data_IF_733620855846
#
_entry.id   IF_733620855846
#
_cell.length_a   1.000
_cell.length_b   1.000
_cell.length_c   1.000
_cell.angle_alpha   90.00
_cell.angle_beta   90.00
_cell.angle_gamma   90.00
#
_symmetry.space_group_name_H-M   'P 1'
#
loop_
_entity.id
_entity.type
_entity.pdbx_description
1 polymer ?
#
# COMPACT_ATOMS: atom_id res chain seq x y z
N UNK A 1 -50.02 -8.23 33.07
CA UNK A 1 -49.56 -8.12 31.66
C UNK A 1 -48.10 -8.90 31.72
N UNK A 2 -47.61 -10.30 32.17
CA UNK A 2 -46.49 -10.90 32.42
C UNK A 2 -47.14 -12.15 32.56
N UNK A 3 -47.73 -12.83 31.84
CA UNK A 3 -48.21 -14.68 31.74
C UNK A 3 -48.91 -14.90 30.90
N UNK A 4 -48.50 -14.83 29.82
CA UNK A 4 -48.84 -15.66 28.51
C UNK A 4 -47.86 -15.48 27.40
N UNK A 5 -47.09 -16.83 27.69
CA UNK A 5 -45.91 -17.48 26.74
C UNK A 5 -45.07 -18.30 27.28
N UNK A 6 -45.61 -19.36 27.90
CA UNK A 6 -45.27 -20.66 27.67
C UNK A 6 -46.36 -21.67 27.58
N UNK A 7 -45.66 -21.69 26.09
CA UNK A 7 -46.61 -23.09 25.68
C UNK A 7 -46.09 -22.71 24.12
N UNK A 8 -44.95 -23.31 23.66
CA UNK A 8 -44.38 -23.63 22.43
C UNK A 8 -43.10 -24.35 22.53
N UNK A 9 -43.06 -25.49 22.99
CA UNK A 9 -41.44 -26.40 23.14
C UNK A 9 -40.20 -26.28 21.69
N UNK A 10 -39.90 -25.43 21.38
CA UNK A 10 -38.81 -25.74 20.62
C UNK A 10 -37.53 -25.70 21.40
N UNK A 11 -37.52 -27.41 21.13
CA UNK A 11 -36.28 -27.77 21.72
C UNK A 11 -34.47 -27.37 20.40
N UNK A 12 -34.37 -26.18 20.57
CA UNK A 12 -33.40 -25.91 20.01
C UNK A 12 -32.36 -26.90 20.14
N UNK A 13 -32.53 -28.10 19.82
CA UNK A 13 -30.66 -29.48 19.72
C UNK A 13 -29.61 -28.31 19.45
N UNK A 14 -29.22 -27.71 19.45
CA UNK A 14 -27.89 -27.77 19.09
C UNK A 14 -26.65 -28.50 19.04
N UNK A 15 -27.46 -29.54 17.23
CA UNK A 15 -26.19 -30.27 17.01
C UNK A 15 -24.87 -29.36 16.60
N UNK A 16 -24.58 -30.49 17.62
CA UNK A 16 -22.99 -29.92 17.68
C UNK A 16 -22.77 -30.83 16.61
N UNK A 17 -22.90 -30.71 15.21
CA UNK A 17 -21.73 -31.66 14.03
C UNK A 17 -20.31 -31.98 14.50
N UNK A 18 -20.56 -33.37 14.99
CA UNK A 18 -19.53 -34.47 15.20
C UNK A 18 -18.37 -34.14 13.99
N UNK A 19 -17.02 -33.20 14.40
CA UNK A 19 -15.75 -33.44 13.10
C UNK A 19 -15.71 -34.50 12.83
N UNK A 20 -15.09 -34.65 11.80
CA UNK A 20 -14.85 -35.95 11.08
C UNK A 20 -13.30 -36.29 11.43
N UNK A 21 -13.51 -37.42 11.50
CA UNK A 21 -11.28 -37.45 11.09
C UNK A 21 -10.85 -36.82 10.65
N UNK A 22 -9.76 -36.10 11.07
CA UNK A 22 -8.82 -35.58 10.31
C UNK A 22 -7.96 -36.41 9.12
N UNK A 23 -7.76 -37.69 9.52
CA UNK A 23 -7.38 -38.80 8.53
C UNK A 23 -8.37 -38.65 7.49
N UNK A 24 -9.80 -38.85 7.87
CA UNK A 24 -10.85 -39.59 6.37
C UNK A 24 -10.83 -38.15 5.84
N UNK A 25 -10.93 -36.69 6.61
CA UNK A 25 -11.15 -35.33 5.63
C UNK A 25 -10.10 -35.44 4.63
N UNK A 26 -8.53 -35.31 5.58
CA UNK A 26 -7.53 -35.72 3.43
C UNK A 26 -7.52 -37.09 2.95
N UNK A 27 -8.74 -38.07 3.31
CA UNK A 27 -8.23 -39.92 2.75
C UNK A 27 -6.93 -40.10 2.56
N UNK A 28 -6.62 -40.44 3.71
CA UNK A 28 -5.18 -41.24 4.20
C UNK A 28 -5.14 -42.17 5.47
N UNK A 29 -4.66 -42.72 5.52
CA UNK A 29 -4.68 -44.21 6.60
C UNK A 29 -4.05 -43.17 8.05
N UNK A 30 -4.44 -43.57 8.80
CA UNK A 30 -3.94 -43.29 10.09
C UNK A 30 -1.97 -43.58 10.29
N UNK A 31 -1.59 -44.46 9.34
CA UNK A 31 -0.28 -44.69 9.19
C UNK A 31 0.39 -43.59 8.46
N UNK A 32 -0.40 -43.18 7.63
CA UNK A 32 0.14 -42.21 6.34
C UNK A 32 1.74 -41.57 6.99
N UNK A 33 2.90 -41.67 5.89
CA UNK A 33 3.74 -40.35 5.89
C UNK A 33 3.23 -39.18 6.05
N UNK A 34 4.20 -38.31 6.19
CA UNK A 34 4.17 -36.72 6.42
C UNK A 34 4.11 -36.44 5.10
N UNK A 35 5.10 -37.25 4.06
CA UNK A 35 4.79 -36.69 2.75
C UNK A 35 3.48 -37.17 1.86
N UNK A 36 2.57 -38.24 2.55
CA UNK A 36 1.50 -38.82 2.00
C UNK A 36 0.47 -37.88 2.40
N UNK A 37 0.40 -37.18 3.76
CA UNK A 37 -0.63 -36.01 4.13
C UNK A 37 -0.31 -35.09 3.34
N UNK A 38 0.57 -34.45 3.16
CA UNK A 38 1.31 -33.30 2.23
C UNK A 38 0.83 -33.47 1.14
N UNK A 39 0.74 -34.52 0.53
CA UNK A 39 0.08 -34.80 -1.14
C UNK A 39 -1.30 -34.94 -0.87
N UNK A 40 -1.87 -35.50 -0.01
CA UNK A 40 -3.35 -35.99 -0.42
C UNK A 40 -3.90 -34.12 -0.07
N UNK A 41 -3.25 -33.68 0.95
CA UNK A 41 -3.79 -31.87 1.44
C UNK A 41 -3.37 -31.06 -0.14
N UNK A 42 -2.13 -31.44 -0.81
CA UNK A 42 -2.23 -30.40 -2.08
C UNK A 42 -3.50 -30.87 -2.90
N UNK A 43 -3.84 -31.94 -3.67
CA UNK A 43 -4.85 -32.60 -3.91
C UNK A 43 -6.09 -31.63 -3.80
N UNK A 44 -6.83 -31.91 -2.58
CA UNK A 44 -7.55 -31.45 -1.97
C UNK A 44 -7.88 -29.76 -1.98
N UNK A 45 -6.48 -29.07 -1.80
CA UNK A 45 -6.38 -28.00 -2.02
C UNK A 45 -6.72 -27.32 -3.16
N UNK A 46 -5.85 -27.79 -4.36
CA UNK A 46 -6.47 -27.37 -5.85
C UNK A 46 -7.40 -27.61 -6.65
N UNK A 47 -8.76 -28.56 -5.59
CA UNK A 47 -9.81 -29.21 -6.28
C UNK A 47 -10.78 -28.06 -5.79
N UNK A 48 -10.53 -27.60 -4.74
CA UNK A 48 -11.74 -26.77 -3.92
C UNK A 48 -10.99 -25.54 -3.58
N UNK A 49 -10.05 -24.72 -4.10
CA UNK A 49 -9.35 -23.70 -4.20
C UNK A 49 -10.63 -22.58 -4.54
N UNK A 50 -10.56 -21.34 -3.66
CA UNK A 50 -11.92 -20.40 -4.43
C UNK A 50 -11.70 -20.15 -5.21
N UNK A 51 -10.29 -19.52 -5.60
CA UNK A 51 -10.61 -19.02 -7.22
C UNK A 51 -10.90 -20.08 -8.66
N UNK A 52 -10.72 -21.31 -8.08
CA UNK A 52 -11.58 -22.73 -8.83
C UNK A 52 -13.03 -22.61 -8.95
N UNK A 53 -13.54 -22.54 -7.61
CA UNK A 53 -14.98 -22.87 -7.15
C UNK A 53 -15.65 -21.50 -6.52
N UNK A 54 -15.55 -20.38 -7.58
CA UNK A 54 -15.85 -19.06 -6.88
C UNK A 54 -17.75 -19.04 -6.44
N UNK A 55 -18.02 -18.97 -5.51
CA UNK A 55 -19.65 -18.42 -4.73
C UNK A 55 -20.06 -20.20 -4.38
N UNK A 56 -19.37 -21.24 -4.77
CA UNK A 56 -20.03 -22.35 -3.87
C UNK A 56 -18.99 -22.64 -2.56
N UNK A 57 -19.75 -22.54 -1.43
CA UNK A 57 -20.04 -23.01 -0.01
C UNK A 57 -19.49 -23.89 0.40
N UNK A 58 -19.95 -25.06 -0.36
CA UNK A 58 -19.63 -26.05 0.09
C UNK A 58 -17.99 -26.38 -0.51
N UNK A 59 -17.65 -26.23 -1.22
CA UNK A 59 -16.09 -26.06 -1.79
C UNK A 59 -15.35 -25.16 -0.67
N UNK A 60 -15.54 -24.08 -0.20
CA UNK A 60 -15.35 -23.41 0.77
C UNK A 60 -15.22 -24.09 1.76
N UNK A 61 -16.13 -25.11 2.42
CA UNK A 61 -16.35 -25.87 3.61
C UNK A 61 -15.54 -26.74 3.42
N UNK A 62 -15.01 -27.24 2.40
CA UNK A 62 -14.31 -28.52 2.07
C UNK A 62 -12.84 -28.37 2.05
N UNK A 63 -12.23 -27.00 1.58
CA UNK A 63 -11.34 -26.35 1.75
C UNK A 63 -10.92 -25.86 2.81
N UNK A 64 -11.46 -25.38 3.79
CA UNK A 64 -11.18 -25.27 5.21
C UNK A 64 -10.84 -26.60 6.72
N UNK A 65 -12.05 -27.39 6.34
CA UNK A 65 -11.38 -28.63 6.82
C UNK A 65 -10.55 -29.39 6.54
N UNK A 66 -10.36 -29.07 5.42
CA UNK A 66 -8.83 -30.14 5.11
C UNK A 66 -7.40 -29.16 5.28
N UNK A 67 -7.56 -28.16 5.48
CA UNK A 67 -6.59 -27.22 6.01
C UNK A 67 -6.32 -27.24 7.26
N UNK A 68 -6.93 -27.54 8.11
CA UNK A 68 -7.04 -27.59 9.28
C UNK A 68 -6.81 -29.42 9.92
N UNK A 69 -7.47 -30.34 9.23
CA UNK A 69 -6.61 -31.54 9.39
C UNK A 69 -5.62 -31.52 8.76
N UNK A 70 -5.04 -30.82 8.13
CA UNK A 70 -3.61 -30.67 7.71
C UNK A 70 -2.37 -29.97 8.64
N UNK A 71 -2.78 -29.06 9.36
CA UNK A 71 -2.47 -28.44 10.21
C UNK A 71 -1.90 -28.80 11.21
N UNK A 72 -2.42 -29.88 11.76
CA UNK A 72 -3.10 -31.24 12.82
C UNK A 72 -2.09 -32.26 12.72
N UNK A 73 -2.18 -32.73 11.47
CA UNK A 73 -1.42 -33.60 11.14
C UNK A 73 -0.04 -33.43 10.25
N UNK A 74 0.07 -32.38 9.74
CA UNK A 74 1.68 -32.41 9.10
C UNK A 74 2.49 -31.96 10.30
N UNK A 75 2.06 -31.26 11.67
CA UNK A 75 3.33 -31.46 12.76
C UNK A 75 3.13 -32.69 13.66
N UNK A 76 4.03 -33.18 13.82
CA UNK A 76 4.55 -34.68 14.63
C UNK A 76 3.80 -34.55 16.32
N UNK A 77 3.97 -33.05 16.85
CA UNK A 77 3.52 -33.34 18.16
C UNK A 77 1.95 -33.22 18.19
N UNK A 78 1.38 -32.24 17.57
CA UNK A 78 -0.10 -32.12 17.28
C UNK A 78 -0.67 -33.24 16.90
N UNK A 79 0.18 -34.08 15.81
CA UNK A 79 -0.49 -35.35 15.75
C UNK A 79 -0.46 -36.06 16.32
N UNK A 80 0.77 -36.40 17.40
CA UNK A 80 0.60 -37.50 18.18
C UNK A 80 -0.53 -37.04 19.38
N UNK A 81 -0.49 -35.89 19.99
CA UNK A 81 -2.06 -35.26 20.76
C UNK A 81 -3.34 -35.89 20.37
N UNK A 82 -3.40 -35.86 18.22
CA UNK A 82 -4.51 -36.28 18.08
C UNK A 82 -4.33 -37.53 18.23
N UNK A 83 -4.03 -38.17 17.99
CA UNK A 83 -3.79 -39.80 17.75
C UNK A 83 -4.11 -40.14 19.17
N UNK A 84 -3.87 -39.37 20.25
CA UNK A 84 -4.20 -39.48 21.45
C UNK A 84 -5.38 -39.00 21.97
N UNK A 85 -6.29 -38.54 22.02
CA UNK A 85 -6.81 -37.79 22.74
C UNK A 85 -8.40 -36.86 21.43
N UNK A 86 -8.24 -37.45 20.25
CA UNK A 86 -8.98 -37.09 18.96
C UNK A 86 -8.64 -35.45 19.06
N UNK A 87 -9.88 -34.87 18.81
CA UNK A 87 -10.23 -33.72 18.95
C UNK A 87 -10.07 -33.02 19.99
N UNK A 88 -10.23 -33.23 21.07
CA UNK A 88 -10.33 -32.37 22.65
C UNK A 88 -8.78 -32.71 22.73
N UNK A 89 -7.90 -33.37 22.36
CA UNK A 89 -6.01 -33.07 22.19
C UNK A 89 -5.47 -31.60 21.05
N UNK A 90 -6.36 -31.26 20.52
CA UNK A 90 -6.24 -30.22 19.79
C UNK A 90 -6.98 -29.00 19.99
N UNK A 91 -7.94 -28.86 20.06
CA UNK A 91 -8.86 -27.98 20.80
C UNK A 91 -7.87 -26.80 21.95
N UNK A 92 -7.88 -25.89 21.75
CA UNK A 92 -6.42 -24.45 22.43
C UNK A 92 -7.42 -23.87 23.08
N UNK A 93 -7.00 -24.08 23.94
CA UNK A 93 -7.28 -23.25 24.94
C UNK A 93 -7.20 -21.66 25.44
N UNK A 94 -7.84 -20.32 25.94
CA UNK A 94 -7.75 -19.50 25.61
C UNK A 94 -6.70 -18.54 25.62
N UNK A 95 -6.68 -19.04 24.17
CA UNK A 95 -5.24 -18.54 23.05
C UNK A 95 -4.61 -18.77 21.78
N UNK A 96 -5.93 -20.13 21.45
CA UNK A 96 -5.63 -20.80 20.46
C UNK A 96 -6.09 -19.63 19.08
N UNK A 97 -5.60 -19.74 17.99
CA UNK A 97 -6.81 -19.09 16.42
C UNK A 97 -7.00 -19.87 16.66
N UNK A 98 -8.34 -19.13 16.35
CA UNK A 98 -9.89 -18.85 15.99
C UNK A 98 -9.62 -19.10 14.39
N UNK A 99 -9.23 -19.81 13.72
CA UNK A 99 -9.31 -19.84 12.24
C UNK A 99 -10.73 -19.08 11.53
N UNK A 100 -12.07 -19.44 12.15
CA UNK A 100 -13.15 -18.71 11.54
C UNK A 100 -13.76 -17.50 12.25
N UNK A 101 -12.86 -17.05 13.29
CA UNK A 101 -13.23 -15.76 13.69
C UNK A 101 -12.04 -14.45 13.08
N UNK A 102 -10.72 -14.55 12.89
CA UNK A 102 -9.72 -14.39 12.56
C UNK A 102 -9.77 -13.56 10.90
N UNK A 103 -10.65 -15.24 10.32
CA UNK A 103 -10.44 -15.27 8.77
C UNK A 103 -11.86 -14.05 8.30
N UNK A 104 -12.31 -13.41 8.73
CA UNK A 104 -13.21 -12.68 8.72
C UNK A 104 -12.85 -11.04 8.81
N UNK A 105 -11.64 -10.70 9.02
CA UNK A 105 -10.89 -9.75 9.04
C UNK A 105 -9.78 -9.37 7.72
N UNK A 106 -9.79 -10.62 6.87
CA UNK A 106 -8.89 -10.78 6.08
C UNK A 106 -9.24 -10.16 4.72
N UNK A 107 -10.05 -9.82 4.26
CA UNK A 107 -10.75 -9.54 3.26
C UNK A 107 -9.85 -8.38 2.24
N UNK A 108 -8.98 -8.04 2.88
CA UNK A 108 -7.87 -6.96 1.83
C UNK A 108 -6.65 -7.84 1.74
N UNK A 109 -6.34 -9.06 2.23
CA UNK A 109 -4.94 -9.47 1.99
C UNK A 109 -4.51 -10.79 0.89
N UNK A 110 -4.12 -10.52 -0.06
CA UNK A 110 -3.95 -11.37 -1.09
C UNK A 110 -3.59 -12.67 -0.53
N UNK A 111 -4.43 -13.34 -0.72
CA UNK A 111 -4.37 -15.52 -0.13
C UNK A 111 -3.15 -15.65 -1.02
N UNK A 112 -1.98 -14.92 -2.12
CA UNK A 112 -1.39 -15.78 -2.86
C UNK A 112 0.24 -15.39 -2.00
N UNK A 113 0.05 -14.15 -1.03
CA UNK A 113 1.13 -13.99 -0.88
C UNK A 113 1.18 -14.37 0.84
N UNK A 114 0.06 -15.56 1.43
CA UNK A 114 0.01 -15.99 2.96
C UNK A 114 0.36 -17.41 2.37
N UNK A 115 0.49 -17.92 0.95
CA UNK A 115 0.08 -19.55 -0.25
C UNK A 115 1.98 -19.36 -0.32
N UNK A 116 2.05 -17.74 -0.67
CA UNK A 116 4.01 -18.34 -0.65
C UNK A 116 4.63 -18.31 0.03
N UNK A 117 4.26 -17.19 0.99
CA UNK A 117 4.94 -17.63 2.62
C UNK A 117 5.19 -18.91 3.10
N UNK A 118 4.00 -19.86 2.90
CA UNK A 118 3.93 -20.75 3.64
C UNK A 118 4.52 -21.74 2.26
N UNK A 119 4.29 -21.78 1.27
CA UNK A 119 4.72 -22.62 0.31
C UNK A 119 6.43 -22.62 -0.43
N UNK A 120 6.93 -21.15 -0.40
CA UNK A 120 7.99 -20.69 -0.61
C UNK A 120 9.17 -21.06 0.41
N UNK A 121 9.06 -21.40 1.48
CA UNK A 121 9.61 -21.92 2.30
C UNK A 121 10.37 -23.32 2.21
N UNK A 122 10.15 -24.52 1.50
CA UNK A 122 10.30 -25.80 1.02
C UNK A 122 10.96 -25.49 0.21
N UNK A 123 11.88 -24.61 -0.66
CA UNK A 123 12.78 -24.28 -2.15
C UNK A 123 13.73 -23.79 -1.83
N UNK A 124 14.48 -23.40 -0.79
CA UNK A 124 15.46 -22.18 -0.91
C UNK A 124 15.58 -22.04 0.39
N UNK A 125 16.44 -22.10 1.60
CA UNK A 125 16.99 -21.31 2.17
C UNK A 125 16.22 -20.37 3.31
N UNK A 126 16.33 -20.80 4.39
CA UNK A 126 16.34 -20.44 5.82
C UNK A 126 15.77 -19.22 5.80
N UNK A 127 14.51 -18.93 6.00
CA UNK A 127 14.02 -17.99 6.88
C UNK A 127 13.00 -17.71 7.31
N UNK A 128 12.59 -18.22 8.89
CA UNK A 128 11.89 -17.62 9.35
C UNK A 128 10.61 -18.46 9.68
N UNK A 129 10.25 -19.21 9.86
CA UNK A 129 9.24 -19.96 10.50
C UNK A 129 9.53 -20.30 12.39
N UNK A 130 10.67 -20.26 12.75
CA UNK A 130 11.12 -20.72 14.17
C UNK A 130 10.82 -18.87 14.40
N UNK A 131 10.55 -17.89 13.49
CA UNK A 131 10.49 -16.54 14.00
C UNK A 131 9.34 -16.45 14.92
N UNK A 132 8.00 -17.33 14.25
CA UNK A 132 6.83 -16.82 14.87
C UNK A 132 6.49 -17.75 15.52
N UNK A 133 6.58 -19.28 15.55
CA UNK A 133 6.46 -19.68 16.97
C UNK A 133 7.32 -20.46 17.61
N UNK A 134 7.72 -19.70 18.46
CA UNK A 134 8.75 -19.79 20.42
C UNK A 134 10.17 -20.84 19.96
N UNK A 135 10.46 -19.71 18.89
CA UNK A 135 11.88 -20.17 18.86
C UNK A 135 12.22 -18.91 20.59
N UNK A 136 12.97 -19.41 21.15
CA UNK A 136 13.48 -18.57 22.38
C UNK A 136 13.98 -17.25 22.10
N UNK A 137 13.53 -16.24 22.53
CA UNK A 137 14.46 -14.87 21.98
C UNK A 137 15.86 -15.28 22.88
N UNK A 138 16.54 -15.03 21.92
CA UNK A 138 18.15 -14.69 21.87
C UNK A 138 18.08 -13.61 23.01
N UNK A 139 18.63 -13.84 24.01
CA UNK A 139 18.39 -12.96 24.55
C UNK A 139 19.37 -11.89 24.01
N UNK A 140 19.13 -11.02 23.09
CA UNK A 140 19.65 -9.79 23.04
C UNK A 140 20.70 -9.04 23.42
N UNK A 141 21.86 -9.28 23.14
CA UNK A 141 23.24 -8.46 23.89
C UNK A 141 22.69 -7.31 24.07
N UNK A 142 22.57 -7.03 25.27
CA UNK A 142 22.02 -5.63 25.37
C UNK A 142 23.00 -4.81 24.88
N UNK A 143 24.37 -5.13 25.05
CA UNK A 143 25.67 -4.36 23.97
C UNK A 143 25.67 -5.02 22.54
N UNK A 144 25.24 -5.27 22.10
CA UNK A 144 25.67 -4.97 20.55
C UNK A 144 24.86 -4.02 19.83
N UNK A 145 25.67 -3.88 18.62
CA UNK A 145 25.41 -2.97 17.87
C UNK A 145 23.63 -2.58 17.51
N UNK A 146 23.23 -1.33 17.19
CA UNK A 146 22.11 -1.24 16.80
C UNK A 146 21.84 -0.48 15.92
N UNK A 147 21.47 -0.70 15.02
CA UNK A 147 20.78 -0.04 13.46
C UNK A 147 19.94 1.12 14.20
N UNK A 148 20.71 2.45 13.24
CA UNK A 148 20.09 3.83 13.42
C UNK A 148 18.37 3.77 13.10
N UNK A 149 17.56 4.21 13.97
CA UNK A 149 16.02 4.41 13.26
C UNK A 149 15.80 4.99 11.64
N UNK A 150 15.15 4.31 10.53
CA UNK A 150 14.47 4.68 9.52
C UNK A 150 14.19 5.96 9.59
N UNK A 151 14.11 6.88 8.97
CA UNK A 151 13.26 8.35 8.73
C UNK A 151 12.26 8.34 7.63
N UNK A 152 11.19 8.93 7.78
CA UNK A 152 10.52 9.20 6.88
C UNK A 152 10.28 10.84 6.25
N UNK A 153 10.28 11.49 5.52
CA UNK A 153 9.66 13.15 5.30
C UNK A 153 9.04 12.80 4.04
N UNK A 154 8.08 14.07 3.89
CA UNK A 154 7.44 14.33 2.96
C UNK A 154 8.22 15.51 2.34
N UNK A 155 8.23 15.44 0.83
CA UNK A 155 8.91 16.71 0.02
C UNK A 155 8.19 17.12 -0.93
N UNK A 156 7.81 18.29 -0.85
CA UNK A 156 7.07 18.78 -2.20
C UNK A 156 7.43 19.64 -3.28
N UNK A 157 7.48 19.24 -4.51
CA UNK A 157 7.89 19.94 -5.85
C UNK A 157 7.30 19.72 -6.39
N UNK A 158 7.79 21.02 -7.19
CA UNK A 158 7.53 22.14 -8.50
C UNK A 158 6.99 20.46 -10.12
N UNK A 159 5.90 20.50 -10.69
CA UNK A 159 5.82 20.00 -11.43
C UNK A 159 7.12 19.64 -12.77
N UNK A 160 7.33 20.70 -12.62
CA UNK A 160 8.86 21.29 -13.82
C UNK A 160 10.07 20.21 -13.01
N UNK A 161 9.90 20.13 -11.71
CA UNK A 161 11.09 19.43 -11.11
C UNK A 161 10.90 17.69 -11.50
N UNK A 162 9.26 17.37 -11.61
CA UNK A 162 9.33 15.90 -11.67
C UNK A 162 9.13 15.33 -12.84
N UNK A 163 8.89 16.68 -14.19
CA UNK A 163 9.20 16.57 -15.67
C UNK A 163 10.21 16.11 -15.92
N UNK A 164 11.40 17.26 -15.63
CA UNK A 164 13.15 17.39 -16.28
C UNK A 164 13.58 17.30 -14.99
N UNK A 165 13.63 16.80 -13.86
CA UNK A 165 14.30 15.93 -12.68
C UNK A 165 15.04 17.60 -11.88
N UNK A 166 15.57 17.23 -10.41
CA UNK A 166 16.06 18.65 -10.50
C UNK A 166 17.17 17.34 -8.80
N UNK A 167 17.74 18.31 -8.43
CA UNK A 167 18.75 18.43 -7.67
C UNK A 167 18.73 19.17 -6.33
N UNK A 168 17.98 18.51 -5.44
CA UNK A 168 18.15 19.50 -3.80
C UNK A 168 18.78 19.36 -2.65
N UNK A 169 19.12 19.97 -2.11
CA UNK A 169 19.77 20.09 -0.51
C UNK A 169 18.53 19.85 0.57
N UNK A 170 18.74 19.11 1.44
CA UNK A 170 17.53 19.03 2.38
C UNK A 170 18.06 19.17 3.44
N UNK A 171 17.91 20.68 4.12
CA UNK A 171 18.23 20.89 6.15
C UNK A 171 17.51 20.31 6.96
N UNK A 172 18.00 19.17 7.24
CA UNK A 172 17.67 18.24 8.46
C UNK A 172 18.51 18.00 9.55
N UNK A 173 17.41 18.33 10.88
CA UNK A 173 17.62 17.95 12.01
C UNK A 173 17.69 16.70 12.41
N UNK A 174 18.20 15.28 12.07
CA UNK A 174 18.64 14.31 12.52
C UNK A 174 19.44 13.88 13.62
N UNK A 175 18.32 12.75 14.81
CA UNK A 175 19.65 12.31 15.47
C UNK A 175 20.82 11.77 15.03
N UNK A 176 22.11 12.28 15.54
CA UNK A 176 23.23 11.87 15.04
C UNK A 176 24.06 10.57 16.09
N UNK A 177 24.75 9.82 15.54
CA UNK A 177 26.21 9.35 16.41
C UNK A 177 26.39 10.21 17.20
N UNK A 178 25.97 10.30 18.50
CA UNK A 178 27.22 11.27 19.17
C UNK A 178 28.98 10.77 19.41
N UNK A 179 29.87 11.92 18.79
CA UNK A 179 30.89 11.78 18.28
C UNK A 179 31.90 11.73 19.51
N UNK A 180 31.64 12.26 21.23
CA UNK A 180 32.40 12.15 22.22
C UNK A 180 32.11 10.66 22.60
N UNK A 181 31.70 9.59 22.35
CA UNK A 181 31.09 8.40 22.94
C UNK A 181 30.75 7.16 21.95
N UNK A 182 30.96 7.63 20.62
CA UNK A 182 30.64 6.89 19.27
C UNK A 182 29.53 5.89 19.78
N UNK A 183 28.37 6.64 20.19
CA UNK A 183 26.96 6.32 19.89
C UNK A 183 26.97 5.18 21.18
N UNK A 184 27.74 4.93 22.18
CA UNK A 184 27.60 4.31 23.22
C UNK A 184 27.09 4.47 24.36
N UNK A 185 26.87 5.72 24.90
CA UNK A 185 26.55 6.67 25.62
C UNK A 185 27.20 6.59 27.50
N UNK A 186 28.00 6.19 27.03
CA UNK A 186 29.14 6.40 28.49
C UNK A 186 30.55 7.08 28.21
N UNK A 187 30.84 7.77 29.14
CA UNK A 187 31.91 8.93 29.08
C UNK A 187 33.41 7.55 28.98
N UNK A 188 34.08 8.62 28.68
CA UNK A 188 35.54 8.30 28.16
C UNK A 188 36.12 7.57 29.61
N UNK A 189 36.09 6.28 29.60
CA UNK A 189 36.93 5.46 30.35
C UNK A 189 35.98 5.11 31.77
N UNK A 190 34.35 5.15 31.17
CA UNK A 190 33.16 4.42 32.28
C UNK A 190 32.94 3.22 31.01
N UNK A 191 32.10 2.54 31.48
CA UNK A 191 31.82 1.20 31.19
C UNK A 191 30.26 0.81 31.84
N UNK A 192 29.47 0.45 30.71
CA UNK A 192 28.31 -0.36 30.98
C UNK A 192 28.61 -1.35 31.99
N UNK A 193 27.41 -1.75 32.99
CA UNK A 193 27.71 -3.01 33.83
C UNK A 193 26.32 -3.62 34.06
N UNK A 194 25.99 -4.82 34.10
CA UNK A 194 24.70 -5.45 34.31
C UNK A 194 24.01 -4.50 35.58
N UNK A 195 22.73 -4.45 35.34
CA UNK A 195 21.89 -3.80 36.51
C UNK A 195 21.66 -4.59 37.61
N UNK A 196 22.38 -4.34 38.93
CA UNK A 196 22.03 -5.11 39.96
C UNK A 196 20.67 -5.43 40.63
N UNK A 197 19.64 -5.05 39.94
CA UNK A 197 18.12 -5.28 40.35
C UNK A 197 17.48 -6.22 40.00
N UNK A 198 18.26 -6.52 38.17
CA UNK A 198 17.35 -7.76 37.76
C UNK A 198 18.47 -8.86 37.00
N UNK A 199 20.02 -8.82 37.78
CA UNK A 199 20.84 -9.16 37.37
C UNK A 199 21.35 -9.57 35.57
N UNK A 200 20.75 -8.27 34.97
CA UNK A 200 20.95 -8.61 33.66
C UNK A 200 19.59 -9.11 32.67
N UNK A 201 18.80 -9.58 33.18
CA UNK A 201 17.88 -9.79 32.46
C UNK A 201 16.25 -9.47 32.34
N UNK A 202 16.86 -7.82 32.10
CA UNK A 202 15.51 -6.56 31.69
C UNK A 202 14.50 -6.71 32.21
N UNK A 203 13.98 -7.41 33.17
CA UNK A 203 12.67 -7.89 34.13
C UNK A 203 12.80 -8.45 35.27
N UNK A 204 12.27 -8.20 36.13
CA UNK A 204 11.65 -8.80 37.76
C UNK A 204 10.64 -9.13 37.46
N UNK A 205 10.77 -10.76 38.14
CA UNK A 205 9.72 -11.38 38.06
C UNK A 205 9.06 -10.98 39.52
N UNK A 206 7.67 -10.93 40.05
CA UNK A 206 7.29 -10.51 40.72
C UNK A 206 6.02 -11.54 41.27
N UNK A 207 6.09 -12.14 42.32
CA UNK A 207 4.67 -13.06 42.60
C UNK A 207 4.80 -14.60 43.38
N UNK A 208 4.13 -14.68 44.05
CA UNK A 208 4.25 -15.92 45.00
C UNK A 208 3.53 -17.75 44.07
N UNK A 209 4.30 -18.65 44.12
CA UNK A 209 3.96 -19.62 43.47
C UNK A 209 3.31 -19.56 42.31
N UNK A 210 2.21 -20.07 41.74
CA UNK A 210 1.78 -20.20 40.14
C UNK A 210 1.44 -18.80 39.59
N UNK A 211 1.52 -18.08 39.96
CA UNK A 211 1.28 -16.38 39.15
C UNK A 211 2.57 -15.55 39.61
N UNK A 212 3.18 -15.79 38.59
CA UNK A 212 4.42 -14.77 38.30
C UNK A 212 4.37 -14.03 37.04
N UNK A 213 3.92 -12.22 37.47
CA UNK A 213 4.45 -11.39 36.73
C UNK A 213 5.80 -10.50 36.61
N UNK A 214 5.89 -11.19 34.99
CA UNK A 214 7.09 -10.31 34.65
C UNK A 214 6.89 -8.97 34.51
N UNK A 215 7.61 -7.83 35.19
CA UNK A 215 7.24 -6.34 35.14
C UNK A 215 9.05 -6.43 34.36
N UNK A 216 8.75 -5.31 33.90
CA UNK A 216 9.90 -4.46 33.16
C UNK A 216 11.41 -3.50 34.18
N UNK A 217 12.36 -3.89 34.39
CA UNK A 217 12.92 -3.72 35.72
C UNK A 217 13.14 -1.86 35.66
N UNK A 218 12.66 -1.77 36.67
CA UNK A 218 12.89 0.19 36.73
C UNK A 218 13.92 0.43 36.96
N UNK A 219 14.83 0.10 37.33
CA UNK A 219 16.41 0.56 37.31
C UNK A 219 17.26 0.47 35.59
N UNK A 220 16.31 -0.54 34.91
CA UNK A 220 17.62 -0.39 33.76
C UNK A 220 16.54 -0.20 32.62
N UNK A 221 15.49 -0.23 32.79
CA UNK A 221 14.04 0.27 31.73
C UNK A 221 13.70 -0.67 30.59
N UNK A 222 14.29 -2.14 31.05
CA UNK A 222 14.27 -3.41 30.03
C UNK A 222 15.80 -3.67 29.52
N UNK A 223 16.73 -2.79 29.28
CA UNK A 223 18.41 -2.71 29.36
C UNK A 223 18.90 -3.47 29.25
N UNK A 224 18.31 -4.74 30.44
CA UNK A 224 19.58 -5.58 31.54
C UNK A 224 21.12 -4.24 31.86
N UNK A 225 21.23 -3.26 31.44
CA UNK A 225 22.49 -3.20 32.01
C UNK A 225 22.44 -1.49 32.34
N UNK A 226 23.30 -0.99 33.28
CA UNK A 226 23.00 0.65 33.74
C UNK A 226 24.20 1.03 32.96
N UNK A 227 24.50 2.35 33.01
CA UNK A 227 25.93 3.52 32.52
C UNK A 227 26.28 3.46 34.01
N UNK A 228 27.93 3.40 34.37
CA UNK A 228 28.34 3.77 35.56
C UNK A 228 28.39 5.15 35.45
N UNK A 229 28.44 6.32 34.40
CA UNK A 229 28.79 7.45 33.83
C UNK A 229 28.51 7.65 32.78
N UNK A 230 27.35 8.54 32.63
CA UNK A 230 26.82 9.02 31.82
C UNK A 230 27.45 10.03 30.45
N UNK A 231 27.70 10.03 29.60
CA UNK A 231 28.10 10.72 28.37
C UNK A 231 27.86 12.33 28.81
N UNK A 232 29.12 13.31 29.28
CA UNK A 232 28.20 14.84 29.46
C UNK A 232 27.21 15.05 28.22
N UNK A 233 28.23 14.80 26.64
CA UNK A 233 27.17 15.34 25.71
C UNK A 233 25.94 14.83 25.47
N UNK A 234 25.90 13.43 25.30
CA UNK A 234 24.39 13.33 24.89
C UNK A 234 23.84 13.03 26.14
N UNK A 235 23.86 12.74 27.25
CA UNK A 235 23.27 12.27 29.09
C UNK A 235 23.16 11.12 28.41
N UNK A 236 23.82 10.04 27.97
CA UNK A 236 23.63 8.81 28.32
C UNK A 236 23.09 8.15 27.29
N UNK A 237 22.32 9.01 26.36
CA UNK A 237 21.45 8.50 24.94
C UNK A 237 22.39 7.82 24.32
N UNK A 238 23.92 8.22 23.60
CA UNK A 238 24.66 7.86 22.50
C UNK A 238 24.24 8.67 21.59
N UNK A 239 22.87 9.75 21.20
CA UNK A 239 22.82 10.38 20.18
C UNK A 239 22.73 11.96 20.43
N UNK A 240 22.70 12.46 19.38
CA UNK A 240 22.49 14.34 19.69
C UNK A 240 21.68 14.24 18.21
N UNK A 241 21.12 15.46 18.21
CA UNK A 241 20.15 16.46 17.36
C UNK A 241 21.66 17.13 16.74
N UNK A 242 21.74 16.73 15.11
CA UNK A 242 22.64 17.93 14.51
C UNK A 242 21.71 17.86 12.96
N UNK A 243 22.30 19.42 12.53
CA UNK A 243 21.82 20.03 11.42
C UNK A 243 22.81 19.17 10.55
N UNK A 244 22.17 18.22 9.15
CA UNK A 244 22.64 17.43 8.19
C UNK A 244 22.06 18.17 6.71
N UNK A 245 23.38 18.92 5.68
CA UNK A 245 23.11 18.77 4.62
C UNK A 245 22.80 17.44 4.17
N UNK A 246 21.94 17.09 3.34
CA UNK A 246 21.37 15.81 2.58
C UNK A 246 20.83 16.44 0.70
N UNK A 247 22.22 16.11 -0.02
CA UNK A 247 21.87 16.14 -1.35
C UNK A 247 20.47 14.90 -2.12
N UNK A 248 20.00 15.34 -2.27
CA UNK A 248 18.62 14.68 -2.78
C UNK A 248 18.64 14.72 -4.40
N UNK A 249 18.51 13.70 -5.16
CA UNK A 249 18.57 13.72 -6.49
C UNK A 249 17.40 13.20 -6.82
N UNK A 250 16.37 14.48 -7.74
CA UNK A 250 15.13 14.07 -8.16
C UNK A 250 14.77 13.05 -9.43
N UNK A 251 14.61 12.14 -9.50
CA UNK A 251 14.58 11.37 -10.92
C UNK A 251 13.65 12.33 -11.80
N UNK A 252 13.96 12.36 -12.99
CA UNK A 252 12.49 12.43 -14.39
C UNK A 252 11.50 11.82 -14.39
N UNK A 253 10.18 12.25 -14.59
CA UNK A 253 9.22 11.39 -14.46
C UNK A 253 8.22 10.57 -12.99
N UNK A 254 9.04 11.25 -12.09
CA UNK A 254 9.06 11.36 -10.31
C UNK A 254 7.22 11.48 -10.22
N UNK A 255 6.51 10.61 -9.41
CA UNK A 255 4.83 10.98 -9.07
C UNK A 255 5.10 11.13 -7.54
N UNK A 256 3.68 11.81 -7.38
CA UNK A 256 3.18 12.01 -5.96
C UNK A 256 3.29 10.69 -5.06
N UNK A 257 3.78 10.24 -4.05
CA UNK A 257 3.43 9.29 -3.66
C UNK A 257 5.07 8.36 -3.75
N UNK A 258 5.85 8.40 -4.92
CA UNK A 258 7.35 8.12 -5.09
C UNK A 258 7.87 7.69 -3.88
N UNK A 259 8.93 7.16 -2.87
CA UNK A 259 9.25 6.97 -2.31
C UNK A 259 11.06 6.91 -2.84
N UNK A 260 11.86 8.29 -2.29
CA UNK A 260 13.34 8.12 -3.10
C UNK A 260 14.08 7.66 -1.32
N UNK A 261 14.76 6.15 -1.96
CA UNK A 261 15.57 6.53 -0.40
C UNK A 261 17.26 6.87 -0.99
N UNK A 262 17.42 7.17 0.37
CA UNK A 262 18.92 7.70 0.89
C UNK A 262 19.80 6.59 1.93
N UNK A 263 20.08 5.79 1.43
CA UNK A 263 21.05 4.83 2.13
C UNK A 263 21.97 5.57 3.23
N UNK A 264 21.79 4.93 4.37
CA UNK A 264 22.46 5.72 5.76
C UNK A 264 22.39 7.22 6.03
N UNK A 265 21.37 7.61 5.35
CA UNK A 265 20.96 9.07 5.71
C UNK A 265 20.11 9.55 6.66
N UNK A 266 19.31 8.43 7.52
CA UNK A 266 18.30 8.59 8.35
C UNK A 266 18.96 8.63 10.15
N UNK A 267 18.45 8.16 10.94
CA UNK A 267 18.99 8.30 12.27
C UNK A 267 20.50 7.58 12.73
N UNK A 268 21.44 7.71 13.85
CA UNK A 268 22.03 7.40 13.73
C UNK A 268 22.45 6.35 14.66
N UNK A 269 23.25 5.18 14.39
CA UNK A 269 23.31 3.70 14.78
C UNK A 269 23.63 3.95 16.32
N UNK A 270 23.27 3.05 17.33
CA UNK A 270 23.94 2.93 18.64
C UNK A 270 25.16 2.15 18.78
N UNK A 271 25.97 2.21 19.62
CA UNK A 271 26.84 0.92 20.27
C UNK A 271 27.71 0.73 18.81
N UNK A 272 28.20 1.78 17.85
CA UNK A 272 28.42 1.16 16.60
C UNK A 272 27.91 0.69 15.56
N UNK A 273 26.28 0.59 15.60
CA UNK A 273 25.57 0.35 14.69
C UNK A 273 25.24 1.12 13.38
N UNK A 274 25.16 0.83 12.20
CA UNK A 274 25.31 1.83 11.06
C UNK A 274 24.29 2.76 11.25
N UNK A 275 23.66 3.66 10.48
CA UNK A 275 22.67 4.57 10.58
C UNK A 275 21.42 4.16 9.59
N UNK A 276 20.94 4.64 10.01
CA UNK A 276 19.23 4.06 9.14
C UNK A 276 19.47 4.59 7.65
N UNK A 277 18.25 4.60 7.14
CA UNK A 277 17.60 4.61 6.05
C UNK A 277 16.88 6.46 5.94
N UNK A 278 17.15 7.37 5.26
CA UNK A 278 15.93 8.35 4.88
C UNK A 278 15.16 7.96 3.67
N UNK A 279 13.71 7.58 3.59
CA UNK A 279 12.50 8.08 2.88
C UNK A 279 12.19 9.24 2.77
N UNK A 280 12.87 9.60 1.56
CA UNK A 280 11.80 10.93 0.96
C UNK A 280 10.48 10.62 0.42
N UNK A 281 9.03 11.12 0.53
CA UNK A 281 7.90 10.52 -0.10
C UNK A 281 7.72 11.96 -0.95
N UNK A 282 7.61 12.08 -2.34
CA UNK A 282 7.16 12.90 -3.40
C UNK A 282 6.13 13.24 -3.36
N UNK A 283 5.60 14.84 -3.40
CA UNK A 283 4.41 15.17 -3.31
C UNK A 283 4.90 16.37 -4.54
N UNK A 284 4.44 16.21 -5.91
CA UNK A 284 3.99 17.06 -6.99
C UNK A 284 2.77 17.49 -7.13
N UNK A 285 3.19 19.55 -7.11
CA UNK A 285 2.05 20.25 -7.04
C UNK A 285 1.49 20.24 -8.73
N UNK A 286 0.36 20.46 -8.49
CA UNK A 286 -0.29 20.37 -9.72
C UNK A 286 0.68 21.69 -10.84
N UNK A 287 0.43 21.56 -12.07
CA UNK A 287 1.00 22.56 -13.10
C UNK A 287 -0.40 23.26 -13.68
N UNK A 288 0.06 24.70 -13.92
CA UNK A 288 -1.32 25.69 -14.38
C UNK A 288 -1.30 25.63 -15.96
N UNK A 289 -0.43 24.29 -16.34
CA UNK A 289 -0.63 24.44 -17.93
C UNK A 289 -0.55 22.85 -18.10
N UNK A 290 -0.24 21.88 -17.61
CA UNK A 290 -0.38 20.62 -18.23
C UNK A 290 -1.24 19.85 -16.88
N UNK A 291 -2.05 19.21 -17.62
CA UNK A 291 -2.78 17.83 -16.54
C UNK A 291 -2.15 16.52 -17.13
N UNK A 292 -1.40 15.99 -15.82
CA UNK A 292 -0.92 14.96 -15.71
C UNK A 292 -1.69 13.30 -15.40
N UNK A 293 -1.99 12.66 -16.49
CA UNK A 293 -2.61 10.94 -16.60
C UNK A 293 -1.62 10.21 -17.06
N UNK A 294 -1.11 9.41 -16.18
CA UNK A 294 -0.06 8.20 -15.57
C UNK A 294 1.53 9.12 -16.53
N UNK A 295 1.31 8.74 -17.39
CA UNK A 295 2.99 9.07 -18.53
C UNK A 295 2.10 10.08 -19.48
N UNK A 296 1.11 10.16 -19.90
CA UNK A 296 -0.08 11.43 -20.71
C UNK A 296 0.03 12.47 -19.91
N UNK A 297 0.27 13.48 -20.79
CA UNK A 297 -0.21 15.29 -20.13
C UNK A 297 -1.17 15.53 -21.35
N UNK A 298 -2.38 16.36 -20.45
CA UNK A 298 -2.93 17.10 -21.28
C UNK A 298 -2.71 18.23 -21.51
N UNK A 299 -3.46 19.04 -22.32
CA UNK A 299 -3.52 20.52 -22.40
C UNK A 299 -4.52 20.93 -22.54
N UNK A 300 -5.21 21.86 -22.17
CA UNK A 300 -6.67 22.60 -22.98
C UNK A 300 -5.82 23.99 -23.72
N UNK A 301 -6.20 24.03 -25.17
CA UNK A 301 -5.93 24.90 -26.32
C UNK A 301 -6.91 25.68 -26.10
N UNK A 302 -6.85 26.90 -25.74
CA UNK A 302 -8.51 27.86 -26.28
C UNK A 302 -7.85 28.37 -27.65
N UNK A 303 -8.78 28.15 -28.34
CA UNK A 303 -8.93 28.76 -29.74
C UNK A 303 -9.95 29.48 -30.04
N UNK A 304 -9.88 30.52 -31.37
CA UNK A 304 -11.46 31.43 -31.52
C UNK A 304 -11.93 29.84 -32.43
N UNK A 305 -13.26 30.36 -32.15
CA UNK A 305 -14.15 29.48 -33.16
C UNK A 305 -13.70 29.79 -34.29
N UNK A 306 -13.30 30.85 -34.66
CA UNK A 306 -13.48 31.45 -36.43
C UNK A 306 -11.98 30.24 -36.92
N UNK A 307 -11.05 30.38 -36.16
CA UNK A 307 -9.92 29.44 -36.15
C UNK A 307 -10.07 28.17 -36.83
N UNK A 308 -11.03 27.50 -35.74
CA UNK A 308 -11.54 26.24 -35.63
C UNK A 308 -12.59 25.95 -37.08
N UNK A 309 -13.27 27.02 -37.56
CA UNK A 309 -14.13 27.36 -38.61
C UNK A 309 -12.84 27.21 -40.13
N UNK A 310 -12.40 27.89 -40.27
CA UNK A 310 -11.76 28.06 -41.12
C UNK A 310 -10.42 27.01 -40.68
N UNK A 311 -10.00 26.68 -40.16
CA UNK A 311 -8.83 26.46 -39.85
C UNK A 311 -7.29 27.22 -39.73
N UNK A 312 -6.50 26.65 -39.29
CA UNK A 312 -5.13 27.75 -39.29
C UNK A 312 -4.14 27.22 -38.54
N UNK A 313 -2.79 27.85 -38.03
CA UNK A 313 -1.51 27.70 -37.19
C UNK A 313 -1.95 28.10 -35.76
N UNK A 314 -1.73 27.41 -34.56
CA UNK A 314 -1.70 27.72 -33.42
C UNK A 314 -0.66 27.35 -32.77
N UNK A 315 -0.31 28.23 -32.12
CA UNK A 315 0.70 27.86 -30.69
C UNK A 315 0.42 26.90 -29.68
N UNK A 316 1.32 26.08 -29.20
CA UNK A 316 1.03 25.06 -28.32
C UNK A 316 2.03 24.87 -27.13
N UNK A 317 1.87 25.28 -26.09
CA UNK A 317 3.06 24.71 -25.45
C UNK A 317 3.39 23.26 -25.24
N UNK A 318 4.99 22.78 -25.20
CA UNK A 318 4.84 21.70 -24.88
C UNK A 318 6.26 21.40 -23.93
N UNK A 319 6.59 20.43 -23.29
CA UNK A 319 7.37 20.34 -22.55
C UNK A 319 9.18 20.80 -23.11
N UNK A 320 9.12 20.59 -24.32
CA UNK A 320 10.33 21.25 -24.71
C UNK A 320 9.91 22.93 -25.18
N UNK A 321 8.86 23.27 -25.10
CA UNK A 321 8.57 24.85 -25.45
C UNK A 321 7.36 24.57 -26.36
N UNK A 322 7.71 26.10 -27.66
CA UNK A 322 5.90 26.09 -27.60
C UNK A 322 6.51 25.55 -29.85
N UNK A 323 5.44 24.66 -29.94
CA UNK A 323 5.48 23.95 -30.80
C UNK A 323 3.81 24.29 -31.71
N UNK A 324 4.18 24.53 -33.20
CA UNK A 324 2.73 25.26 -34.15
C UNK A 324 1.62 24.03 -34.19
N UNK A 325 0.42 23.94 -33.72
CA UNK A 325 -0.56 22.91 -34.58
C UNK A 325 -0.81 23.55 -35.60
N UNK A 326 -1.20 22.65 -36.62
CA UNK A 326 -2.27 22.86 -37.64
C UNK A 326 -3.60 22.28 -37.19
N UNK A 327 -4.48 23.40 -37.33
CA UNK A 327 -6.12 23.40 -37.10
C UNK A 327 -6.71 23.28 -38.33
N UNK A 328 -7.05 21.46 -38.62
CA UNK A 328 -7.93 21.58 -39.55
C UNK A 328 -9.39 22.65 -39.51
N UNK A 329 -9.99 22.79 -40.85
CA UNK A 329 -10.94 23.64 -40.78
C UNK A 329 -12.47 22.39 -40.31
N UNK A 330 -12.95 23.28 -39.51
CA UNK A 330 -14.33 22.18 -39.09
C UNK A 330 -13.87 21.43 -37.63
N UNK A 331 -12.64 21.93 -37.25
CA UNK A 331 -12.34 21.47 -36.04
C UNK A 331 -13.58 21.49 -34.90
N UNK A 332 -14.04 20.59 -34.41
CA UNK A 332 -14.93 20.47 -33.18
C UNK A 332 -14.49 20.76 -31.77
N UNK A 333 -15.34 21.72 -30.51
CA UNK A 333 -14.95 21.53 -29.74
C UNK A 333 -14.95 20.56 -29.12
N UNK A 334 -13.66 20.49 -28.44
CA UNK A 334 -13.12 19.21 -27.32
C UNK A 334 -12.13 18.20 -28.29
N UNK A 335 -12.09 18.59 -29.10
CA UNK A 335 -10.96 17.62 -30.09
C UNK A 335 -10.01 17.41 -29.96
N UNK A 336 -9.48 16.16 -29.85
CA UNK A 336 -7.81 15.82 -29.74
C UNK A 336 -7.13 15.33 -30.62
N UNK A 337 -5.98 16.11 -30.40
CA UNK A 337 -4.31 15.87 -30.52
C UNK A 337 -3.13 15.17 -30.41
N UNK A 338 -3.01 14.29 -30.62
CA UNK A 338 -2.09 13.19 -29.85
C UNK A 338 -0.62 13.92 -30.48
N UNK A 339 0.67 14.28 -29.62
CA UNK A 339 1.86 13.78 -29.88
C UNK A 339 3.06 13.05 -29.12
N UNK A 340 2.85 12.12 -29.96
CA UNK A 340 3.76 11.24 -29.44
C UNK A 340 5.05 11.16 -28.58
N UNK A 341 5.13 11.19 -27.61
CA UNK A 341 6.68 10.86 -27.22
C UNK A 341 6.84 12.46 -26.36
N UNK A 342 5.94 13.39 -26.65
CA UNK A 342 5.71 14.61 -26.02
C UNK A 342 5.22 14.92 -24.29
N UNK A 343 5.10 13.53 -23.25
CA UNK A 343 4.51 13.53 -22.67
C UNK A 343 5.36 13.67 -21.09
N UNK A 344 5.14 12.99 -19.67
CA UNK A 344 6.02 12.53 -18.62
C UNK A 344 7.07 11.51 -19.05
N UNK A 345 8.19 11.64 -18.52
CA UNK A 345 9.81 10.52 -19.10
C UNK A 345 9.37 9.38 -18.04
N UNK A 346 9.49 8.08 -18.41
CA UNK A 346 8.98 7.01 -17.41
C UNK A 346 10.35 6.61 -16.96
N UNK A 347 10.04 6.28 -15.21
CA UNK A 347 11.46 6.38 -14.63
C UNK A 347 11.98 5.09 -15.09
N UNK A 348 11.52 3.74 -15.53
CA UNK A 348 11.95 3.17 -15.87
C UNK A 348 12.54 2.75 -17.37
N UNK A 349 12.95 3.93 -17.95
CA UNK A 349 13.38 4.53 -19.31
C UNK A 349 13.24 3.61 -20.30
N UNK A 350 11.83 3.22 -20.39
CA UNK A 350 10.36 2.84 -21.30
C UNK A 350 9.98 4.26 -22.59
N UNK A 351 11.03 5.05 -22.30
CA UNK A 351 10.72 6.66 -23.15
C UNK A 351 9.51 7.64 -22.64
N UNK A 352 8.95 8.07 -23.56
CA UNK A 352 8.15 8.87 -22.97
C UNK A 352 6.59 9.09 -22.91
N UNK A 353 5.60 9.46 -22.22
CA UNK A 353 4.26 9.10 -22.56
C UNK A 353 4.00 9.99 -23.51
N UNK A 354 2.68 10.77 -24.16
CA UNK A 354 2.30 10.83 -25.21
C UNK A 354 1.59 12.64 -24.40
N UNK A 355 1.75 13.48 -26.03
CA UNK A 355 0.93 14.95 -25.32
C UNK A 355 -0.43 15.09 -25.60
N UNK A 356 -1.54 15.20 -24.85
CA UNK A 356 -2.65 15.54 -25.67
C UNK A 356 -3.26 16.55 -25.47
N UNK A 357 -3.31 17.44 -27.16
CA UNK A 357 -3.61 18.48 -26.50
C UNK A 357 -5.34 18.76 -27.08
N UNK A 358 -6.34 19.27 -25.98
CA UNK A 358 -7.83 18.69 -26.54
C UNK A 358 -8.44 20.37 -26.77
N UNK A 359 -8.40 20.38 -27.59
CA UNK A 359 -9.08 22.24 -28.55
C UNK A 359 -10.48 22.72 -27.25
N UNK A 360 -10.19 23.77 -26.62
CA UNK A 360 -11.28 24.16 -25.60
C UNK A 360 -11.80 25.69 -27.39
N UNK A 361 -12.69 26.03 -27.20
CA UNK A 361 -13.47 27.30 -27.90
C UNK A 361 -13.48 28.65 -27.01
N UNK A 362 -12.69 29.55 -27.20
CA UNK A 362 -12.60 30.91 -26.47
C UNK A 362 -13.36 31.58 -26.94
N UNK A 363 -14.55 31.98 -26.79
CA UNK A 363 -15.55 33.24 -26.74
C UNK A 363 -14.89 34.56 -27.19
N UNK A 364 -15.06 35.17 -27.85
CA UNK A 364 -14.22 36.39 -27.75
C UNK A 364 -15.15 37.23 -27.02
N UNK A 365 -14.19 37.99 -26.22
CA UNK A 365 -15.08 39.25 -24.96
C UNK A 365 -14.55 40.26 -25.87
N UNK A 366 -15.40 41.50 -25.53
CA UNK A 366 -14.92 43.12 -25.31
C UNK A 366 -14.73 43.04 -26.62
N UNK A 367 -15.78 43.03 -27.89
CA UNK A 367 -15.89 43.42 -29.30
C UNK A 367 -15.71 44.79 -29.52
N UNK A 368 -15.67 45.20 -30.12
CA UNK A 368 -15.48 46.88 -31.08
C UNK A 368 -16.80 46.60 -31.94
N UNK A 369 -17.35 47.56 -32.14
CA UNK A 369 -18.42 48.22 -32.47
C UNK A 369 -18.45 47.45 -34.49
N UNK A 370 -16.72 47.46 -35.02
CA UNK A 370 -16.75 46.68 -36.54
C UNK A 370 -16.64 45.28 -36.49
N UNK A 371 -16.57 44.92 -35.05
CA UNK A 371 -16.10 43.07 -34.87
C UNK A 371 -17.56 43.02 -34.67
N UNK A 372 -18.48 43.44 -34.00
CA UNK A 372 -19.86 43.02 -33.89
C UNK A 372 -20.40 42.95 -35.44
N UNK A 373 -20.28 44.24 -35.94
CA UNK A 373 -20.83 43.92 -37.19
C UNK A 373 -20.53 42.87 -38.17
N UNK A 374 -19.44 42.65 -37.92
CA UNK A 374 -18.60 41.53 -38.80
C UNK A 374 -19.25 40.51 -38.57
N UNK A 375 -19.47 39.77 -37.27
CA UNK A 375 -20.02 38.50 -36.75
C UNK A 375 -21.73 38.69 -36.69
N UNK A 376 -22.45 39.93 -36.84
CA UNK A 376 -23.34 39.96 -37.30
C UNK A 376 -24.00 40.04 -38.78
N UNK A 377 -23.04 40.37 -39.48
CA UNK A 377 -23.31 39.87 -41.21
C UNK A 377 -23.00 38.28 -41.46
N UNK A 378 -21.65 37.70 -40.74
CA UNK A 378 -22.03 36.26 -40.81
C UNK A 378 -22.75 35.65 -39.92
N UNK A 379 -23.85 35.97 -39.17
CA UNK A 379 -24.50 35.28 -38.04
C UNK A 379 -25.99 35.57 -39.34
N UNK A 380 -26.07 36.46 -40.36
CA UNK A 380 -27.17 36.23 -41.36
C UNK A 380 -27.10 35.41 -42.48
N UNK A 381 -25.30 35.04 -42.86
CA UNK A 381 -25.16 34.70 -43.92
C UNK A 381 -25.80 33.15 -43.86
N UNK A 382 -25.20 32.39 -42.36
CA UNK A 382 -25.09 31.06 -41.65
C UNK A 382 -26.36 30.30 -41.62
N UNK A 383 -27.16 29.36 -42.38
CA UNK A 383 -27.87 28.89 -42.43
C UNK A 383 -28.13 27.42 -41.64
N UNK A 384 -29.18 27.10 -41.23
CA UNK A 384 -29.36 25.63 -40.42
C UNK A 384 -28.53 24.56 -40.98
N UNK A 385 -28.26 24.48 -41.90
CA UNK A 385 -27.09 23.68 -42.63
C UNK A 385 -26.05 23.97 -42.35
N UNK A 386 -25.31 24.65 -41.70
CA UNK A 386 -24.17 25.09 -41.44
C UNK A 386 -23.96 24.05 -40.11
N UNK A 387 -25.38 23.76 -39.70
CA UNK A 387 -24.97 23.63 -37.97
C UNK A 387 -26.12 22.08 -37.66
N UNK A 388 -25.00 20.68 -38.27
CA UNK A 388 -25.92 19.73 -38.44
C UNK A 388 -26.13 18.75 -36.85
N UNK A 389 -25.65 19.43 -36.51
CA UNK A 389 -25.96 18.81 -34.84
C UNK A 389 -26.95 19.15 -34.14
N UNK A 390 -27.42 20.68 -34.39
CA UNK A 390 -28.54 21.47 -33.91
C UNK A 390 -29.79 21.07 -34.83
N UNK A 391 -29.28 20.47 -35.87
CA UNK A 391 -30.60 19.87 -37.42
C UNK A 391 -31.19 18.51 -36.29
N UNK A 392 -30.12 17.83 -36.34
CA UNK A 392 -30.55 16.39 -35.53
C UNK A 392 -31.19 16.65 -34.44
N UNK A 393 -30.88 16.77 -33.59
CA UNK A 393 -31.55 17.04 -32.31
C UNK A 393 -32.90 17.92 -32.54
N UNK A 394 -33.11 18.73 -33.08
CA UNK A 394 -34.70 19.50 -33.72
C UNK A 394 -35.66 18.55 -33.98
N UNK A 395 -34.92 17.50 -35.23
CA UNK A 395 -35.58 16.26 -35.66
C UNK A 395 -36.06 15.18 -34.54
N UNK A 396 -34.78 15.15 -33.56
CA UNK A 396 -35.11 13.97 -32.96
C UNK A 396 -35.93 14.48 -31.66
N UNK A 397 -35.96 15.62 -31.14
CA UNK A 397 -37.23 16.29 -30.92
C UNK A 397 -38.30 16.58 -31.06
N UNK A 398 -38.97 16.74 -32.31
CA UNK A 398 -39.85 16.19 -33.05
C UNK A 398 -40.56 14.87 -33.63
N UNK A 399 -39.62 13.67 -32.77
CA UNK A 399 -40.03 12.45 -32.99
C UNK A 399 -40.22 12.00 -31.57
N UNK A 400 -39.55 12.55 -30.26
CA UNK A 400 -40.10 12.25 -29.26
C UNK A 400 -41.24 12.79 -28.60
N UNK A 401 -41.51 14.25 -29.04
CA UNK A 401 -42.92 14.65 -28.83
C UNK A 401 -43.99 14.18 -29.44
N UNK A 402 -43.57 13.67 -30.76
CA UNK A 402 -44.75 12.87 -31.40
C UNK A 402 -45.49 11.38 -30.88
N UNK A 403 -44.31 11.29 -30.42
CA UNK A 403 -44.59 9.37 -29.43
C UNK A 403 -45.83 10.24 -28.43
N UNK A 404 -44.94 10.78 -27.54
CA UNK A 404 -45.65 11.40 -26.12
C UNK A 404 -46.82 11.61 -26.59
N UNK A 405 -47.36 12.61 -27.60
CA UNK A 405 -48.97 12.62 -28.18
C UNK A 405 -49.24 11.74 -28.01
N UNK A 406 -48.72 10.17 -28.68
CA UNK A 406 -49.71 8.88 -28.72
C UNK A 406 -49.81 7.84 -27.55
N UNK A 407 -48.97 8.11 -26.80
CA UNK A 407 -49.03 7.20 -25.28
C UNK A 407 -49.85 8.36 -24.34
N UNK A 408 -50.13 9.56 -24.90
CA UNK A 408 -51.23 10.09 -23.82
C UNK A 408 -52.71 10.34 -24.48
N UNK A 409 -52.96 9.45 -25.26
CA UNK A 409 -54.55 9.18 -25.41
C UNK A 409 -54.26 7.47 -25.47
#
# INVERSE_FOLDING_TARGET
>A
MLDELEAEGISVSLDMAEKRDYYEVLGVAKTASADEIKSAYRKLAMKYHPDRNPGDESAKAKFQEASEAYEVLSNPEKRQRYDQFGHQGVDFGPGGFDFGRDFSHFHDVDLNDILSSVLGGAMGGGFGFDSFFGGGRRQADPNAPQRGADMSMELEIDFEEALFGSERTLDLTLPEQCGSCGGTGVAKGSRRVKCPVCGGRGAVVRGNGFFQVRQTCHKCGGEGSVIEHPCPDCGGSGQMRAKRKVALRIPKGVDTGSRLRLSGKGGGGLRGGEPGDLYVVVRVRDSAIFTRDGLDLMVELPISPVVAAVGGKVDVPTPDGMASLTVPAGTPNGKLFRWRGKGMPSLRGMGNGDLVVRVVFEVPQRLTAKQRGLLDDLAKELDPTNFPDAQNLASEAKKFYSRKEKLSK
#
